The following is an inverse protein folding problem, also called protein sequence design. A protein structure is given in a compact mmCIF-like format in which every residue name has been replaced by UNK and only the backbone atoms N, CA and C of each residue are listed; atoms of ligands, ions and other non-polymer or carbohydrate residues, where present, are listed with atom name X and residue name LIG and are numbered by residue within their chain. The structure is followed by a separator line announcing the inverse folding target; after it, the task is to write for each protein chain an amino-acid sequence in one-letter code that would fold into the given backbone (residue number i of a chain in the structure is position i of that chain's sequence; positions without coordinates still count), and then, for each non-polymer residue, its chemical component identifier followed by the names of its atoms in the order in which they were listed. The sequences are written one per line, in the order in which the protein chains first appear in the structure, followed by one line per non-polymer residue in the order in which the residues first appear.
data_IF_862576503595
#
_entry.id   IF_862576503595
#
_cell.length_a   1.000
_cell.length_b   1.000
_cell.length_c   1.000
_cell.angle_alpha   90.00
_cell.angle_beta   90.00
_cell.angle_gamma   90.00
#
_symmetry.space_group_name_H-M   'P 1'
#
loop_
_entity.id
_entity.type
_entity.pdbx_description
1 polymer ?
#
# COMPACT_ATOMS: atom_id res chain seq x y z
N UNK A 1 -9.61 13.47 -11.09
CA UNK A 1 -8.94 13.19 -9.31
C UNK A 1 -7.51 13.75 -9.53
N UNK A 2 -6.45 13.11 -10.60
CA UNK A 2 -5.16 13.76 -10.20
C UNK A 2 -4.94 15.17 -10.19
N UNK A 3 -5.86 16.44 -10.52
CA UNK A 3 -5.94 17.30 -11.20
C UNK A 3 -6.13 18.01 -8.96
N UNK A 4 -6.96 17.56 -8.95
CA UNK A 4 -7.17 17.81 -6.65
C UNK A 4 -5.88 17.61 -6.33
N UNK A 5 -5.25 16.56 -6.88
CA UNK A 5 -3.94 15.71 -5.94
C UNK A 5 -3.09 17.11 -6.27
N UNK A 6 -2.82 17.33 -7.60
CA UNK A 6 -1.72 18.12 -7.95
C UNK A 6 -1.81 19.38 -6.97
N UNK A 7 -3.29 20.09 -7.19
CA UNK A 7 -3.20 21.29 -6.43
C UNK A 7 -3.40 21.13 -5.08
N UNK A 8 -3.18 19.65 -4.55
CA UNK A 8 -3.26 19.76 -2.98
C UNK A 8 -1.63 20.04 -2.30
N UNK A 9 -0.58 19.30 -3.30
CA UNK A 9 0.80 18.87 -3.13
C UNK A 9 1.59 20.54 -3.43
N UNK A 10 0.59 21.00 -4.69
CA UNK A 10 1.51 22.08 -5.01
C UNK A 10 1.21 23.26 -3.73
N UNK A 11 -0.25 23.33 -3.23
CA UNK A 11 -0.27 24.50 -2.14
C UNK A 11 0.38 23.46 -1.10
N UNK A 12 1.01 22.40 -0.75
CA UNK A 12 1.96 22.13 0.55
C UNK A 12 3.47 22.31 -0.09
N UNK A 13 3.51 22.27 -1.21
CA UNK A 13 4.81 22.56 -0.90
C UNK A 13 5.58 24.00 -1.70
N UNK A 14 4.55 24.79 -2.07
CA UNK A 14 4.33 26.58 -2.65
C UNK A 14 4.80 26.89 -1.24
N UNK A 15 3.97 26.78 -0.04
CA UNK A 15 4.34 27.31 1.19
C UNK A 15 5.56 27.38 2.15
N UNK A 16 6.52 28.63 1.01
CA UNK A 16 7.77 28.73 1.61
C UNK A 16 8.26 29.53 2.77
N UNK A 17 8.69 29.40 4.20
CA UNK A 17 8.51 29.92 5.41
C UNK A 17 9.34 31.69 4.76
N UNK A 18 8.38 32.33 5.21
CA UNK A 18 9.23 33.81 4.86
C UNK A 18 10.46 34.30 5.78
N UNK A 19 10.65 33.65 6.51
CA UNK A 19 12.06 33.82 7.09
C UNK A 19 13.55 32.81 6.81
N UNK A 20 14.43 33.07 6.98
CA UNK A 20 15.53 32.38 6.95
C UNK A 20 15.69 31.27 8.12
N UNK A 21 15.51 31.77 9.03
CA UNK A 21 15.82 30.86 10.20
C UNK A 21 15.01 30.27 10.75
N UNK A 22 13.62 30.11 10.40
CA UNK A 22 12.47 28.77 10.05
C UNK A 22 12.57 27.57 9.21
N UNK A 23 13.76 27.75 7.91
CA UNK A 23 14.04 26.47 7.30
C UNK A 23 15.13 25.43 7.97
N UNK A 24 15.18 25.96 9.29
CA UNK A 24 15.94 24.80 10.13
C UNK A 24 15.41 24.02 11.43
N UNK A 25 13.58 24.41 11.27
CA UNK A 25 12.70 24.11 12.18
C UNK A 25 12.42 22.30 11.74
N UNK A 26 12.38 21.96 12.66
CA UNK A 26 12.24 20.54 12.24
C UNK A 26 10.53 20.21 11.58
N UNK A 27 9.68 21.39 11.98
CA UNK A 27 8.45 21.28 11.57
C UNK A 27 8.25 21.66 10.41
N UNK A 28 9.56 22.36 9.25
CA UNK A 28 9.39 22.90 8.00
C UNK A 28 9.98 21.73 7.00
N UNK A 29 11.24 21.19 7.81
CA UNK A 29 12.13 19.95 7.27
C UNK A 29 11.36 19.05 6.84
N UNK A 30 10.04 18.49 8.28
CA UNK A 30 9.37 17.45 8.09
C UNK A 30 8.36 17.64 6.89
N UNK A 31 7.61 18.66 6.93
CA UNK A 31 7.02 19.18 5.83
C UNK A 31 7.41 19.59 4.21
N UNK A 32 9.01 19.44 4.35
CA UNK A 32 9.50 19.73 2.81
C UNK A 32 9.68 18.54 2.58
N UNK A 33 9.83 17.54 3.51
CA UNK A 33 10.89 15.98 3.00
C UNK A 33 9.42 15.43 3.47
N UNK A 34 8.28 15.42 3.49
CA UNK A 34 7.19 14.76 4.02
C UNK A 34 7.02 13.62 3.47
N UNK A 35 7.24 13.33 2.15
CA UNK A 35 7.04 12.27 0.26
C UNK A 35 8.34 11.27 1.41
N UNK A 36 9.37 11.41 1.29
CA UNK A 36 10.16 10.60 2.10
C UNK A 36 10.53 10.59 3.84
N UNK A 37 10.08 11.17 4.40
CA UNK A 37 10.15 11.05 5.78
C UNK A 37 8.59 9.76 6.10
N UNK A 38 7.26 10.09 5.80
CA UNK A 38 6.54 9.81 6.24
C UNK A 38 6.12 8.32 6.16
N UNK A 39 6.92 8.10 4.37
CA UNK A 39 7.17 6.83 4.23
C UNK A 39 8.25 5.81 5.27
N UNK A 40 9.64 6.64 5.30
CA UNK A 40 10.94 5.99 6.13
C UNK A 40 10.22 5.66 7.26
N UNK A 41 9.39 6.63 8.35
CA UNK A 41 9.15 5.91 9.52
C UNK A 41 8.31 5.29 9.74
N UNK A 42 7.02 5.31 8.63
CA UNK A 42 5.77 3.99 8.97
C UNK A 42 6.99 2.69 8.58
N UNK A 43 7.64 2.78 7.18
CA UNK A 43 8.60 1.64 7.56
C UNK A 43 9.71 1.30 8.53
N UNK A 44 9.77 1.67 9.24
CA UNK A 44 10.91 2.06 10.44
C UNK A 44 10.00 1.09 11.12
N UNK A 45 8.89 1.48 11.60
CA UNK A 45 7.99 1.12 12.70
C UNK A 45 7.18 -0.26 12.79
N UNK A 46 6.65 -0.31 11.43
CA UNK A 46 6.14 -1.82 11.03
C UNK A 46 7.21 -2.85 10.75
N UNK A 47 8.52 -2.48 10.46
CA UNK A 47 9.46 -2.95 9.99
C UNK A 47 9.99 -3.48 11.49
N UNK A 48 10.31 -2.84 12.07
CA UNK A 48 11.15 -2.75 13.69
C UNK A 48 9.91 -3.60 14.61
N UNK A 49 8.46 -3.59 14.47
CA UNK A 49 7.33 -4.33 14.97
C UNK A 49 7.53 -6.17 14.41
N UNK A 50 7.58 -6.25 13.01
CA UNK A 50 8.00 -7.67 12.58
C UNK A 50 9.22 -8.29 13.08
N UNK A 51 10.16 -7.39 13.17
CA UNK A 51 11.63 -7.94 13.19
C UNK A 51 11.52 -8.46 14.96
N UNK A 52 11.00 -7.62 15.63
CA UNK A 52 10.94 -7.73 17.60
C UNK A 52 9.96 -8.89 17.37
N UNK A 53 8.43 -9.40 16.67
CA UNK A 53 7.76 -10.18 16.73
C UNK A 53 8.58 -11.59 16.15
N UNK A 54 9.67 -11.50 14.99
CA UNK A 54 9.99 -12.73 14.42
C UNK A 54 11.17 -12.96 15.16
N UNK A 55 12.45 -12.07 15.34
CA UNK A 55 13.38 -12.49 16.13
C UNK A 55 12.68 -13.05 16.99
N UNK A 56 11.88 -12.32 18.37
CA UNK A 56 11.45 -13.01 19.52
C UNK A 56 11.01 -14.10 19.63
N UNK A 57 10.49 -14.83 18.39
CA UNK A 57 9.83 -16.53 18.33
C UNK A 57 10.84 -16.83 17.66
N UNK A 58 11.91 -16.80 17.10
CA UNK A 58 12.89 -17.48 16.41
C UNK A 58 14.17 -17.52 17.44
N UNK A 59 14.47 -16.72 18.49
CA UNK A 59 15.34 -16.51 19.20
C UNK A 59 15.80 -18.02 20.12
N UNK A 60 14.68 -18.89 20.20
CA UNK A 60 14.54 -19.42 21.59
C UNK A 60 15.31 -20.77 21.35
N UNK A 61 15.19 -21.32 20.07
CA UNK A 61 15.57 -22.55 19.46
C UNK A 61 16.78 -22.66 18.37
N UNK A 62 17.31 -21.98 17.93
CA UNK A 62 18.37 -22.18 17.45
C UNK A 62 19.99 -21.41 17.60
N UNK A 63 20.47 -22.23 17.20
CA UNK A 63 22.06 -21.86 17.10
C UNK A 63 22.50 -20.54 16.78
N UNK A 64 23.17 -19.50 17.57
CA UNK A 64 23.81 -18.33 17.25
C UNK A 64 24.96 -17.93 16.20
N UNK A 65 25.06 -18.84 15.43
CA UNK A 65 25.97 -18.70 14.13
C UNK A 65 24.70 -18.83 12.76
N UNK A 66 23.80 -19.18 12.95
CA UNK A 66 22.65 -19.13 11.95
C UNK A 66 21.96 -17.40 11.92
N UNK A 67 22.20 -16.76 12.54
CA UNK A 67 21.48 -15.17 11.98
C UNK A 67 22.30 -14.44 11.37
N UNK A 68 23.52 -14.92 11.13
CA UNK A 68 24.50 -13.52 9.83
C UNK A 68 24.52 -13.70 8.92
N UNK A 69 23.92 -14.92 8.39
CA UNK A 69 23.74 -15.29 6.86
C UNK A 69 22.61 -15.16 6.25
N UNK A 70 20.94 -14.82 7.30
CA UNK A 70 19.79 -14.11 6.20
C UNK A 70 20.39 -13.01 6.69
N UNK A 71 20.83 -12.26 7.78
CA UNK A 71 20.88 -10.70 7.71
C UNK A 71 21.80 -10.22 6.69
N UNK A 72 23.01 -10.57 6.36
CA UNK A 72 23.75 -9.97 5.06
C UNK A 72 22.87 -10.66 3.59
N UNK A 73 22.38 -11.65 3.31
CA UNK A 73 21.59 -12.11 2.59
C UNK A 73 20.38 -11.10 2.25
N UNK A 74 19.28 -10.80 3.35
CA UNK A 74 17.99 -9.67 3.37
C UNK A 74 18.46 -8.20 3.01
N UNK A 75 20.28 -7.86 3.16
CA UNK A 75 20.58 -6.65 3.27
C UNK A 75 20.85 -6.58 1.65
N UNK A 76 21.51 -8.06 0.57
CA UNK A 76 21.50 -7.77 -0.62
C UNK A 76 20.59 -7.60 -1.39
N UNK A 77 19.42 -8.36 -0.53
CA UNK A 77 18.21 -8.62 -1.36
C UNK A 77 17.26 -7.60 -1.47
N UNK A 78 17.10 -6.93 -0.09
CA UNK A 78 16.41 -5.60 0.14
C UNK A 78 16.96 -4.38 -0.55
N UNK A 79 18.31 -4.16 -0.80
CA UNK A 79 19.29 -3.04 -1.63
C UNK A 79 18.48 -3.67 -3.09
N UNK A 80 19.00 -4.78 -3.26
CA UNK A 80 18.38 -5.04 -4.50
C UNK A 80 17.25 -4.79 -5.09
N UNK A 81 16.27 -5.13 -4.19
CA UNK A 81 14.77 -5.02 -4.99
C UNK A 81 14.47 -3.54 -4.72
N UNK A 82 15.22 -2.37 -3.35
CA UNK A 82 15.13 -1.18 -3.57
C UNK A 82 15.49 -0.48 -4.37
N UNK A 83 16.93 -1.18 -5.04
CA UNK A 83 17.51 -0.28 -6.62
C UNK A 83 16.20 -0.65 -7.36
N UNK A 84 15.62 -1.89 -7.69
CA UNK A 84 15.12 -2.11 -8.71
C UNK A 84 13.78 -1.14 -9.04
N UNK A 85 13.25 -0.97 -7.99
CA UNK A 85 11.80 0.19 -7.35
C UNK A 85 12.61 1.31 -7.46
N UNK A 86 13.58 1.70 -7.55
CA UNK A 86 13.96 3.05 -7.67
C UNK A 86 14.16 3.37 -9.50
N UNK A 87 14.49 2.35 -10.33
CA UNK A 87 14.93 2.22 -11.82
C UNK A 87 13.20 1.99 -11.97
N UNK A 88 12.57 0.88 -12.08
CA UNK A 88 11.56 1.12 -12.35
C UNK A 88 10.63 2.44 -12.14
N UNK A 89 10.56 2.73 -10.96
CA UNK A 89 9.66 4.17 -10.55
C UNK A 89 9.97 5.45 -11.44
N UNK A 90 11.26 5.43 -12.10
CA UNK A 90 12.01 6.17 -13.04
C UNK A 90 11.43 6.30 -14.70
N UNK A 91 11.32 4.62 -15.06
CA UNK A 91 11.36 4.19 -16.45
C UNK A 91 9.48 4.11 -16.40
N UNK A 92 9.20 3.31 -16.04
CA UNK A 92 7.53 2.99 -16.02
C UNK A 92 6.86 4.08 -15.38
N UNK A 93 5.37 3.58 -16.47
CA UNK A 93 4.30 4.87 -15.47
C UNK A 93 3.40 4.57 -14.92
N UNK A 94 3.50 5.20 -13.69
CA UNK A 94 3.38 5.19 -12.05
C UNK A 94 1.81 4.17 -12.31
N UNK A 95 1.14 4.16 -12.99
CA UNK A 95 -0.24 3.57 -13.18
C UNK A 95 0.24 2.00 -13.14
N UNK A 96 1.04 1.72 -14.17
CA UNK A 96 1.39 -0.14 -13.89
C UNK A 96 2.24 -0.49 -12.48
N UNK A 97 2.92 0.73 -12.00
CA UNK A 97 3.62 0.14 -10.63
C UNK A 97 2.55 0.13 -9.88
N UNK A 98 1.34 1.10 -9.99
CA UNK A 98 -0.16 0.91 -9.05
C UNK A 98 -0.63 -0.59 -9.30
N UNK A 99 -1.08 -0.55 -10.48
CA UNK A 99 -1.60 -1.95 -10.57
C UNK A 99 -0.91 -3.29 -10.25
N UNK A 100 0.64 -3.42 -10.48
CA UNK A 100 0.78 -4.46 -9.75
C UNK A 100 1.14 -4.91 -8.30
N UNK A 101 0.97 -3.89 -7.54
CA UNK A 101 1.04 -3.52 -5.96
C UNK A 101 0.04 -4.21 -5.94
N UNK A 102 -1.11 -3.27 -6.35
CA UNK A 102 -2.24 -3.37 -5.95
C UNK A 102 -2.66 -5.15 -6.06
N UNK A 103 -2.43 -5.82 -7.54
CA UNK A 103 -2.53 -7.31 -7.68
C UNK A 103 -1.44 -8.27 -6.67
N UNK A 104 -0.65 -8.14 -6.26
CA UNK A 104 0.15 -8.21 -5.17
C UNK A 104 -0.37 -8.25 -4.15
N UNK A 105 -0.87 -7.00 -3.53
CA UNK A 105 -1.56 -6.81 -2.18
C UNK A 105 -3.54 -7.60 -2.62
N UNK A 106 -3.64 -7.64 -3.07
CA UNK A 106 -5.00 -9.06 -3.42
C UNK A 106 -4.43 -10.19 -2.75
N UNK A 107 -3.67 -10.76 -3.61
CA UNK A 107 -3.05 -12.02 -3.62
C UNK A 107 -2.83 -12.40 -2.48
N UNK A 108 -1.90 -11.39 -1.45
CA UNK A 108 -2.03 -11.68 0.41
C UNK A 108 -2.56 -11.72 0.91
N UNK A 109 -4.15 -10.39 1.06
CA UNK A 109 -4.94 -11.00 1.50
C UNK A 109 -5.59 -12.27 1.81
N UNK A 110 -5.72 -12.33 -0.14
CA UNK A 110 -6.74 -13.58 -0.10
C UNK A 110 -5.73 -15.26 0.56
N UNK A 111 -4.63 -15.48 0.30
CA UNK A 111 -3.48 -15.69 1.50
C UNK A 111 -3.83 -15.54 2.55
N UNK A 112 -4.04 -14.68 3.45
CA UNK A 112 -3.79 -14.52 4.81
C UNK A 112 -5.57 -14.71 5.80
N UNK A 113 -6.68 -14.58 4.46
CA UNK A 113 -7.85 -15.00 4.60
C UNK A 113 -8.19 -16.18 4.79
N UNK A 114 -7.62 -17.24 3.43
CA UNK A 114 -7.54 -18.58 3.96
C UNK A 114 -6.78 -19.46 5.06
N UNK A 115 -5.70 -18.47 4.76
CA UNK A 115 -4.77 -19.04 6.63
C UNK A 115 -5.39 -18.92 8.29
N UNK A 116 -6.58 -17.63 7.74
CA UNK A 116 -7.21 -17.19 8.97
C UNK A 116 -8.38 -18.72 9.26
N UNK A 117 -8.96 -18.86 8.20
CA UNK A 117 -9.95 -20.29 8.37
C UNK A 117 -9.70 -21.38 8.65
N UNK A 118 -8.40 -21.53 7.93
CA UNK A 118 -7.46 -22.66 8.15
C UNK A 118 -6.93 -23.11 9.69
N UNK A 119 -6.30 -22.02 9.76
CA UNK A 119 -6.53 -22.08 11.62
C UNK A 119 -7.74 -22.35 12.79
N UNK A 120 -8.86 -22.00 12.57
CA UNK A 120 -10.15 -21.79 13.27
C UNK A 120 -10.26 -23.14 12.83
N UNK A 121 -9.98 -24.27 11.79
CA UNK A 121 -10.65 -25.36 11.78
C UNK A 121 -9.35 -26.57 12.10
N UNK A 122 -8.13 -25.99 11.96
CA UNK A 122 -7.29 -26.89 12.30
C UNK A 122 -7.31 -26.26 14.55
N UNK A 123 -7.66 -25.65 15.32
CA UNK A 123 -7.84 -25.80 16.16
C UNK A 123 -9.38 -26.18 17.11
N UNK A 124 -10.34 -26.06 15.86
CA UNK A 124 -11.26 -27.36 16.38
C UNK A 124 -10.56 -28.94 16.35
N UNK A 125 -10.23 -29.06 15.54
CA UNK A 125 -9.17 -30.75 15.10
C UNK A 125 -8.54 -31.22 16.56
N UNK A 126 -7.67 -30.28 16.44
CA UNK A 126 -6.83 -29.97 17.72
C UNK A 126 -7.21 -30.35 19.02
N UNK A 127 -8.50 -29.68 19.10
CA UNK A 127 -9.07 -29.88 20.46
C UNK A 127 -10.22 -31.27 20.23
N UNK A 128 -10.71 -31.65 19.60
CA UNK A 128 -11.29 -33.37 19.02
C UNK A 128 -10.34 -34.04 19.65
N UNK A 129 -8.83 -34.08 19.19
CA UNK A 129 -8.19 -34.74 19.09
C UNK A 129 -7.30 -34.95 20.30
N UNK A 130 -7.49 -33.69 21.34
CA UNK A 130 -6.42 -34.17 22.31
C UNK A 130 -5.19 -33.36 22.43
N UNK A 131 -4.55 -32.93 21.14
CA UNK A 131 -3.54 -33.24 20.97
C UNK A 131 -2.76 -32.15 19.70
N UNK A 132 -1.55 -31.87 19.34
CA UNK A 132 -1.63 -30.49 18.36
C UNK A 132 -1.12 -31.41 17.33
N UNK A 133 -2.01 -31.91 16.16
CA UNK A 133 -2.36 -32.13 15.54
C UNK A 133 -0.78 -31.85 14.51
N UNK A 134 -0.62 -30.57 14.55
CA UNK A 134 0.28 -29.98 13.51
C UNK A 134 2.06 -30.15 14.34
N UNK A 135 2.23 -30.63 15.14
CA UNK A 135 3.39 -30.81 15.49
C UNK A 135 3.62 -32.53 15.48
N UNK A 136 2.70 -33.01 15.11
CA UNK A 136 3.10 -34.87 14.81
C UNK A 136 3.33 -34.97 12.94
N UNK A 137 3.47 -33.97 12.80
CA UNK A 137 4.32 -34.01 10.48
C UNK A 137 2.94 -34.12 10.31
N UNK A 138 3.46 -34.77 9.21
CA UNK A 138 2.69 -34.67 8.04
C UNK A 138 2.52 -36.33 7.41
N UNK A 139 2.09 -36.98 8.66
CA UNK A 139 1.54 -38.44 8.27
C UNK A 139 0.31 -38.86 8.64
N UNK A 140 -0.24 -40.11 8.45
CA UNK A 140 -1.69 -40.31 8.83
C UNK A 140 -1.98 -39.91 10.06
N UNK A 141 -3.13 -39.47 10.45
CA UNK A 141 -3.66 -38.74 11.74
C UNK A 141 -2.94 -37.69 12.22
N UNK A 142 -2.82 -37.00 10.84
CA UNK A 142 -2.70 -35.36 11.39
C UNK A 142 -3.03 -34.79 10.84
N UNK A 143 -4.52 -34.71 10.29
CA UNK A 143 -5.08 -33.82 9.77
C UNK A 143 -6.33 -34.61 9.67
N UNK A 144 -7.42 -33.95 9.54
CA UNK A 144 -9.19 -34.56 9.40
C UNK A 144 -9.67 -35.08 7.70
N UNK A 145 -9.64 -36.14 7.83
CA UNK A 145 -9.59 -36.55 6.51
C UNK A 145 -11.19 -36.17 6.00
N UNK A 146 -12.00 -35.66 6.95
CA UNK A 146 -14.01 -35.60 6.54
C UNK A 146 -13.48 -34.12 6.31
N UNK A 147 -12.63 -33.41 6.53
CA UNK A 147 -12.73 -31.64 5.99
C UNK A 147 -11.56 -31.54 4.97
N UNK A 148 -10.51 -32.22 5.20
CA UNK A 148 -9.16 -32.13 3.85
C UNK A 148 -9.89 -32.59 2.70
N UNK A 149 -9.21 -31.29 1.60
CA UNK A 149 -9.92 -31.04 0.35
C UNK A 149 -8.45 -32.10 0.11
N UNK A 150 -6.79 -31.87 -0.10
CA UNK A 150 -6.20 -32.83 -0.34
C UNK A 150 -5.24 -32.70 0.89
N UNK A 151 -4.29 -33.63 0.63
CA UNK A 151 -3.21 -33.65 1.74
C UNK A 151 -1.75 -34.21 0.99
N UNK A 152 -0.82 -33.70 1.32
CA UNK A 152 0.20 -33.98 0.45
C UNK A 152 1.53 -34.58 1.99
N UNK A 153 1.92 -35.16 1.92
CA UNK A 153 3.28 -35.53 3.00
C UNK A 153 4.46 -35.66 2.44
N UNK A 154 4.86 -33.69 1.64
CA UNK A 154 5.92 -33.40 1.66
C UNK A 154 5.28 -31.31 1.78
N UNK A 155 6.26 -30.44 2.16
CA UNK A 155 5.94 -29.50 1.69
C UNK A 155 4.72 -28.62 2.85
N UNK A 156 4.91 -29.31 4.25
CA UNK A 156 4.31 -28.76 5.16
C UNK A 156 5.18 -27.36 5.87
N UNK A 157 4.42 -26.14 5.97
CA UNK A 157 4.61 -24.64 6.36
C UNK A 157 4.90 -24.69 7.72
N UNK A 158 4.94 -25.50 8.36
CA UNK A 158 4.78 -25.43 9.60
C UNK A 158 6.47 -26.14 10.32
N UNK A 159 7.01 -27.11 9.27
CA UNK A 159 8.23 -28.02 9.37
C UNK A 159 9.50 -27.95 8.25
N UNK A 160 8.88 -27.54 6.70
CA UNK A 160 9.81 -28.19 6.00
C UNK A 160 10.14 -26.35 5.63
N UNK A 161 11.37 -25.91 5.46
CA UNK A 161 12.07 -24.86 5.17
C UNK A 161 11.47 -24.08 3.79
N UNK A 162 11.28 -22.46 3.55
CA UNK A 162 10.72 -22.15 2.41
C UNK A 162 8.90 -22.24 2.40
N UNK A 163 8.35 -23.33 2.41
CA UNK A 163 7.06 -23.12 2.13
C UNK A 163 6.35 -22.63 3.20
N UNK A 164 7.14 -21.92 4.00
CA UNK A 164 6.38 -20.75 4.84
C UNK A 164 6.04 -19.84 4.53
N UNK A 165 7.06 -18.88 3.50
CA UNK A 165 6.79 -17.93 2.66
C UNK A 165 5.87 -18.10 1.49
N UNK A 166 5.56 -19.31 1.13
CA UNK A 166 4.25 -19.70 0.09
C UNK A 166 3.16 -19.56 0.64
N UNK A 167 3.09 -19.92 2.20
CA UNK A 167 1.84 -20.18 2.99
C UNK A 167 1.85 -18.42 3.44
N UNK A 168 2.38 -17.58 3.81
CA UNK A 168 2.25 -16.05 3.65
C UNK A 168 2.11 -15.31 3.18
N UNK A 169 2.73 -15.53 1.76
CA UNK A 169 2.08 -15.07 0.22
C UNK A 169 1.06 -15.35 -0.07
N UNK A 170 0.73 -16.54 -0.41
CA UNK A 170 -0.67 -17.54 -1.48
C UNK A 170 -1.35 -18.12 -0.40
N UNK A 171 -0.78 -18.02 0.83
CA UNK A 171 -1.96 -18.70 1.58
C UNK A 171 -1.80 -20.72 1.43
N UNK A 172 -0.80 -21.11 0.83
CA UNK A 172 -0.53 -22.51 0.98
C UNK A 172 -0.38 -23.34 2.34
N UNK A 173 -0.80 -24.26 2.16
CA UNK A 173 -1.17 -25.41 2.97
C UNK A 173 -1.51 -26.52 2.57
N UNK A 174 -0.36 -27.76 2.92
CA UNK A 174 -0.14 -29.16 2.63
C UNK A 174 -1.14 -29.92 2.85
N UNK A 175 -2.32 -29.30 4.23
CA UNK A 175 -3.12 -29.82 4.85
C UNK A 175 -4.72 -29.11 4.71
N UNK A 176 -5.13 -28.74 3.01
CA UNK A 176 -5.58 -27.90 2.45
C UNK A 176 -7.53 -28.52 3.07
N UNK A 177 -7.72 -27.48 3.82
CA UNK A 177 -9.35 -27.89 4.59
C UNK A 177 -10.79 -27.26 3.36
N UNK A 178 -12.12 -27.82 3.56
CA UNK A 178 -12.91 -27.23 2.51
C UNK A 178 -12.89 -25.54 2.78
N UNK A 179 -12.69 -25.54 4.32
CA UNK A 179 -12.82 -23.95 4.40
C UNK A 179 -11.92 -23.16 3.72
N UNK A 180 -10.73 -23.49 4.10
CA UNK A 180 -9.99 -22.57 3.22
C UNK A 180 -9.75 -22.42 1.61
N UNK A 181 -9.59 -23.61 1.25
CA UNK A 181 -10.09 -23.41 -0.16
C UNK A 181 -11.60 -22.34 -0.53
N UNK A 182 -12.69 -22.59 0.56
CA UNK A 182 -13.84 -21.98 -0.71
C UNK A 182 -13.52 -20.26 -0.07
N UNK A 183 -13.58 -20.53 1.27
CA UNK A 183 -12.64 -19.26 1.82
C UNK A 183 -11.81 -17.84 0.97
N UNK A 184 -10.91 -18.79 0.04
CA UNK A 184 -10.21 -18.77 -0.56
C UNK A 184 -10.94 -17.78 -2.11
N UNK A 185 -11.66 -18.60 -2.47
CA UNK A 185 -12.64 -18.35 -3.56
C UNK A 185 -13.15 -17.38 -3.11
N UNK A 186 -14.10 -17.58 -1.81
CA UNK A 186 -15.08 -16.32 -1.69
C UNK A 186 -14.71 -14.88 -1.57
N UNK A 187 -12.80 -14.98 -1.02
CA UNK A 187 -12.31 -13.60 -1.29
C UNK A 187 -12.43 -12.95 -2.60
N UNK A 188 -12.05 -13.69 -3.47
CA UNK A 188 -11.77 -13.42 -4.78
C UNK A 188 -13.13 -12.93 -5.84
N UNK A 189 -14.36 -13.87 -5.74
CA UNK A 189 -15.73 -13.15 -5.70
C UNK A 189 -15.65 -11.98 -5.16
N UNK A 190 -15.75 -11.63 -4.16
CA UNK A 190 -15.94 -10.80 -3.93
C UNK A 190 -15.48 -9.42 -3.94
N UNK A 191 -13.54 -9.71 -4.56
CA UNK A 191 -12.83 -8.80 -4.91
C UNK A 191 -13.60 -7.99 -6.26
N UNK A 192 -13.91 -9.35 -7.23
CA UNK A 192 -14.42 -9.28 -8.27
C UNK A 192 -15.87 -8.46 -8.29
N UNK A 193 -16.49 -8.79 -7.42
CA UNK A 193 -18.21 -8.21 -7.25
C UNK A 193 -17.73 -6.52 -6.87
N UNK A 194 -16.88 -6.48 -6.21
CA UNK A 194 -16.32 -4.66 -5.78
C UNK A 194 -15.82 -3.65 -6.66
N UNK A 195 -14.87 -4.70 -7.63
CA UNK A 195 -14.76 -4.13 -8.60
C UNK A 195 -15.87 -3.72 -9.85
N UNK A 196 -16.17 -4.86 -10.01
CA UNK A 196 -17.74 -4.66 -11.31
C UNK A 196 -18.66 -3.38 -10.40
N UNK A 197 -18.81 -3.04 -9.43
CA UNK A 197 -19.85 -2.27 -8.76
C UNK A 197 -18.89 -0.78 -8.58
N UNK A 198 -17.68 -0.41 -8.55
CA UNK A 198 -16.75 0.82 -8.88
C UNK A 198 -16.94 0.72 -10.47
N UNK A 199 -16.62 0.09 -11.42
CA UNK A 199 -17.11 0.62 -12.77
C UNK A 199 -18.64 0.41 -13.05
N UNK A 200 -19.09 -0.08 -12.68
CA UNK A 200 -20.52 0.64 -13.01
C UNK A 200 -21.33 1.59 -12.29
N UNK A 201 -20.23 2.08 -10.88
CA UNK A 201 -20.86 3.35 -10.22
C UNK A 201 -20.13 4.70 -11.22
N UNK A 202 -18.66 4.31 -11.98
CA UNK A 202 -18.04 4.93 -12.68
C UNK A 202 -18.58 5.25 -14.48
N UNK A 203 -19.74 4.39 -14.67
CA UNK A 203 -20.62 4.53 -16.22
C UNK A 203 -21.79 4.96 -15.63
N UNK A 204 -22.58 4.82 -14.95
CA UNK A 204 -23.71 5.17 -14.64
C UNK A 204 -24.44 6.17 -13.92
N UNK A 205 -23.31 6.82 -12.46
CA UNK A 205 -22.82 7.31 -11.37
C UNK A 205 -24.23 6.84 -10.36
N UNK A 206 -24.76 5.56 -10.50
CA UNK A 206 -25.21 5.24 -9.48
C UNK A 206 -24.75 3.71 -9.06
N UNK A 207 -25.37 2.86 -7.99
CA UNK A 207 -25.28 1.34 -7.83
C UNK A 207 -26.06 0.62 -8.33
N UNK A 208 -26.08 -0.22 -9.17
CA UNK A 208 -27.16 -1.04 -9.57
C UNK A 208 -28.09 -1.37 -9.43
N UNK A 209 -28.86 -1.32 -7.83
CA UNK A 209 -29.99 -1.45 -7.59
C UNK A 209 -30.55 -0.53 -6.92
N UNK A 210 -29.77 0.79 -6.82
CA UNK A 210 -30.42 1.77 -5.62
C UNK A 210 -30.17 3.44 -6.92
N UNK A 211 -30.76 4.02 -7.85
CA UNK A 211 -31.17 5.22 -8.15
C UNK A 211 -29.96 6.34 -7.59
N UNK A 212 -30.05 6.37 -6.00
CA UNK A 212 -29.52 7.24 -5.52
C UNK A 212 -28.39 6.73 -4.21
N UNK A 213 -27.54 5.96 -4.78
CA UNK A 213 -27.01 5.51 -3.55
C UNK A 213 -25.57 5.10 -4.39
N UNK A 214 -24.45 5.82 -3.82
CA UNK A 214 -22.94 5.87 -4.76
C UNK A 214 -22.39 4.75 -3.43
N UNK A 215 -21.52 4.14 -3.54
CA UNK A 215 -20.44 2.98 -2.64
C UNK A 215 -20.15 4.04 -1.32
N UNK A 216 -19.75 5.42 -1.35
CA UNK A 216 -19.11 6.02 -0.46
C UNK A 216 -20.03 6.66 0.68
N UNK A 217 -21.18 6.51 0.30
CA UNK A 217 -22.92 6.69 0.93
C UNK A 217 -23.26 5.43 1.82
N UNK A 218 -22.80 4.14 1.25
CA UNK A 218 -22.39 3.04 2.19
C UNK A 218 -22.01 2.67 3.11
N UNK A 219 -20.82 3.78 3.16
CA UNK A 219 -19.76 3.84 4.56
C UNK A 219 -20.28 4.30 5.81
N UNK A 220 -20.71 3.94 7.47
CA UNK A 220 -21.32 4.21 8.35
C UNK A 220 -20.71 5.31 8.45
N UNK A 221 -19.62 5.86 8.15
CA UNK A 221 -18.39 7.11 8.43
C UNK A 221 -18.94 8.16 7.68
N UNK A 222 -19.70 8.06 6.89
CA UNK A 222 -20.29 9.20 5.69
C UNK A 222 -21.47 10.01 6.54
N UNK A 223 -22.71 9.18 6.89
CA UNK A 223 -23.28 9.76 7.83
C UNK A 223 -22.97 10.66 9.02
N UNK A 224 -22.16 9.26 9.71
CA UNK A 224 -21.53 10.12 11.17
C UNK A 224 -20.51 11.30 11.27
N UNK A 225 -20.06 11.37 10.11
CA UNK A 225 -18.80 12.60 9.81
C UNK A 225 -19.52 13.46 9.34
N UNK A 226 -20.83 13.71 8.93
CA UNK A 226 -21.42 15.22 7.82
C UNK A 226 -20.44 15.71 6.91
N UNK A 227 -20.17 14.81 5.93
CA UNK A 227 -18.83 14.74 4.88
C UNK A 227 -19.68 15.35 3.83
N UNK A 228 -21.22 15.94 3.84
CA UNK A 228 -21.67 17.32 2.86
C UNK A 228 -20.63 18.24 2.66
N UNK A 229 -19.79 18.56 3.62
CA UNK A 229 -18.37 19.74 3.28
C UNK A 229 -17.51 19.71 2.76
N UNK A 230 -17.00 18.36 2.23
CA UNK A 230 -15.67 18.07 1.58
C UNK A 230 -16.15 17.96 -0.27
N UNK A 231 -16.84 17.88 -0.79
CA UNK A 231 -17.27 17.90 -2.14
C UNK A 231 -17.35 19.44 -2.18
N UNK A 232 -16.01 19.65 -2.64
CA UNK A 232 -16.07 21.28 -3.19
C UNK A 232 -17.59 21.48 -4.55
N UNK A 233 -18.28 22.14 -4.49
CA UNK A 233 -19.02 22.43 -5.73
C UNK A 233 -18.74 23.10 -7.06
N UNK A 234 -18.73 22.25 -8.25
CA UNK A 234 -18.30 22.32 -9.34
C UNK A 234 -17.50 24.20 -9.32
N UNK A 235 -18.43 25.56 -8.93
CA UNK A 235 -18.21 26.74 -8.86
C UNK A 235 -16.78 26.98 -8.36
N UNK A 236 -17.05 26.17 -6.88
CA UNK A 236 -16.11 26.66 -5.96
C UNK A 236 -14.72 26.09 -6.85
N UNK A 237 -14.92 25.02 -7.28
CA UNK A 237 -13.59 24.24 -8.38
C UNK A 237 -12.71 25.22 -9.33
N UNK A 238 -13.60 25.30 -10.25
CA UNK A 238 -13.58 26.94 -11.28
C UNK A 238 -13.07 28.07 -10.64
N UNK A 239 -13.19 28.39 -9.29
CA UNK A 239 -12.70 29.56 -8.80
C UNK A 239 -11.43 29.18 -8.50
N UNK A 240 -10.81 28.11 -7.77
CA UNK A 240 -9.48 28.12 -7.29
C UNK A 240 -9.16 27.55 -8.54
N UNK A 241 -9.15 27.33 -9.85
CA UNK A 241 -8.71 26.61 -10.77
C UNK A 241 -8.01 28.45 -11.09
N UNK A 242 -9.08 29.61 -11.03
CA UNK A 242 -8.94 30.79 -11.46
C UNK A 242 -7.95 31.37 -11.01
N UNK A 243 -7.85 31.22 -9.37
CA UNK A 243 -7.07 32.02 -8.33
C UNK A 243 -5.27 31.37 -8.89
N UNK A 244 -5.46 29.84 -9.47
CA UNK A 244 -3.96 29.02 -9.53
C UNK A 244 -3.52 29.64 -10.56
N UNK A 245 -4.37 29.63 -11.35
CA UNK A 245 -4.09 30.43 -12.81
C UNK A 245 -3.35 31.87 -12.69
N UNK A 246 -4.12 32.84 -12.07
CA UNK A 246 -3.47 34.30 -11.51
C UNK A 246 -2.03 34.61 -10.89
N UNK A 247 -1.98 32.95 -10.06
CA UNK A 247 -1.15 32.96 -8.93
C UNK A 247 0.54 32.56 -10.36
N UNK A 248 -0.14 31.76 -11.06
CA UNK A 248 1.38 31.03 -12.10
C UNK A 248 1.34 32.29 -13.64
N UNK A 249 0.73 33.43 -13.46
CA UNK A 249 0.86 34.57 -14.15
C UNK A 249 1.63 35.66 -13.49
N UNK A 250 1.14 35.76 -12.50
CA UNK A 250 2.31 37.14 -11.41
C UNK A 250 3.61 36.71 -10.94
N UNK A 251 4.21 35.68 -10.97
CA UNK A 251 5.46 35.14 -10.83
C UNK A 251 6.15 35.31 -12.25
N UNK A 252 5.48 35.06 -13.33
CA UNK A 252 6.09 34.63 -14.62
C UNK A 252 6.54 36.48 -15.29
N UNK A 253 5.88 37.13 -14.40
CA UNK A 253 5.66 38.69 -15.16
C UNK A 253 7.45 39.43 -14.52
N UNK A 254 7.69 39.38 -13.65
CA UNK A 254 8.48 39.87 -12.91
C UNK A 254 10.44 39.76 -13.16
N UNK A 255 10.36 39.00 -13.90
CA UNK A 255 11.71 37.86 -14.39
C UNK A 255 12.31 38.70 -16.03
N UNK A 256 10.98 39.01 -16.33
CA UNK A 256 10.98 38.60 -17.98
C UNK A 256 11.12 40.59 -18.22
N UNK A 257 10.30 41.29 -17.26
CA UNK A 257 10.76 42.32 -17.54
C UNK A 257 12.41 43.05 -17.41
N UNK A 258 12.62 42.63 -16.61
CA UNK A 258 14.13 43.09 -16.43
C UNK A 258 15.09 42.80 -17.21
N UNK A 259 15.50 41.48 -18.06
CA UNK A 259 15.66 41.22 -19.34
C UNK A 259 15.44 41.54 -20.46
N UNK A 260 14.20 41.76 -20.78
CA UNK A 260 13.88 43.01 -21.93
C UNK A 260 14.37 44.29 -21.93
N UNK A 261 14.46 44.88 -20.47
CA UNK A 261 14.81 46.51 -20.25
C UNK A 261 16.58 46.47 -20.33
N UNK A 262 17.49 45.14 -19.84
CA UNK A 262 18.77 45.19 -19.92
C UNK A 262 19.13 45.52 -21.53
N UNK A 263 18.38 44.21 -22.11
CA UNK A 263 18.29 44.26 -23.69
C UNK A 263 18.44 44.95 -24.92
N UNK A 264 17.48 46.56 -24.77
CA UNK A 264 16.95 47.45 -24.75
C UNK A 264 18.15 48.48 -24.94
N UNK A 265 18.87 48.55 -23.67
CA UNK A 265 19.61 49.66 -22.82
C UNK A 265 20.91 49.29 -24.15
N UNK A 266 21.70 48.14 -24.35
CA UNK A 266 22.82 47.64 -24.80
C UNK A 266 22.74 47.82 -26.53
N UNK A 267 21.74 47.54 -27.16
CA UNK A 267 21.46 47.83 -28.54
C UNK A 267 21.64 49.72 -29.13
N UNK A 268 20.89 50.39 -27.79
CA UNK A 268 21.08 52.05 -28.61
C UNK A 268 22.51 52.41 -28.02
N UNK A 269 23.43 51.80 -27.58
CA UNK A 269 24.82 52.17 -26.93
C UNK A 269 26.06 51.71 -27.90
N UNK A 270 25.29 50.72 -29.06
CA UNK A 270 26.33 50.14 -29.77
C UNK A 270 26.02 50.77 -31.79
N UNK A 271 24.81 51.90 -31.39
CA UNK A 271 24.17 52.79 -32.54
C UNK A 271 24.91 54.60 -32.39
N UNK A 272 25.31 54.75 -31.99
CA UNK A 272 26.75 55.87 -31.61
C UNK A 272 28.03 55.56 -31.54
#
# INVERSE_FOLDING_TARGET
MKEKWRVKLAQALVKSPENKKDRFKIGYLTKKYALFILPLVTCLREGLEAVVFVGGAAGTSSSASAFPLPVVIGLIAGGGVGGLLYYFGSNMSMQIFLIISTCILYLIAAGLFSRGVWFFQSYQFNKATGGDAAENGSGPGTYDINQSVWHVNCCNPLKDNGWDIFNAILGWQNSATYGSVISYNVYWIFIICVLLLMVYEEKHGHLPFTKNLTLVQLNPMYHIKGKKKNNLTQAQKDELFTKLKQQNFGEVTTEVTDEASSSKLIEQTAEK
#
